data_IF_184701716259
#
_entry.id   IF_184701716259
#
_cell.length_a   1.000
_cell.length_b   1.000
_cell.length_c   1.000
_cell.angle_alpha   90.00
_cell.angle_beta   90.00
_cell.angle_gamma   90.00
#
_symmetry.space_group_name_H-M   'P 1'
#
loop_
_entity.id
_entity.type
_entity.pdbx_description
1 polymer ?
#
# COMPACT_ATOMS: atom_id res chain seq x y z
N UNK A 1 14.87 -0.65 -22.33
CA UNK A 1 15.63 -1.97 -22.62
C UNK A 1 16.40 -2.81 -21.79
N UNK A 2 17.52 -1.90 -22.20
CA UNK A 2 18.62 -2.70 -20.86
C UNK A 2 18.29 -3.00 -19.93
N UNK A 3 17.80 -1.84 -18.93
CA UNK A 3 17.60 -1.70 -17.46
C UNK A 3 16.64 -3.06 -16.63
N UNK A 4 15.51 -3.62 -17.73
CA UNK A 4 14.58 -4.58 -17.49
C UNK A 4 14.83 -6.08 -17.33
N UNK A 5 15.75 -6.30 -18.56
CA UNK A 5 16.82 -7.05 -18.44
C UNK A 5 16.95 -7.56 -18.00
N UNK A 6 18.61 -6.80 -17.03
CA UNK A 6 19.33 -6.65 -15.82
C UNK A 6 18.41 -7.07 -14.67
N UNK A 7 16.87 -6.96 -14.55
CA UNK A 7 16.46 -7.33 -13.33
C UNK A 7 15.69 -8.47 -13.54
N UNK A 8 15.44 -8.79 -14.58
CA UNK A 8 14.84 -10.28 -14.60
C UNK A 8 15.98 -11.12 -14.60
N UNK A 9 17.13 -10.94 -14.87
CA UNK A 9 18.49 -11.47 -14.88
C UNK A 9 18.63 -11.71 -13.42
N UNK A 10 19.02 -10.63 -12.57
CA UNK A 10 18.94 -11.00 -11.23
C UNK A 10 18.05 -11.35 -10.43
N UNK A 11 16.71 -11.26 -10.57
CA UNK A 11 15.66 -11.72 -9.91
C UNK A 11 15.86 -13.72 -10.26
N UNK A 12 16.33 -14.20 -11.09
CA UNK A 12 16.51 -15.26 -11.78
C UNK A 12 17.46 -16.05 -11.39
N UNK A 13 18.90 -15.16 -11.07
CA UNK A 13 19.79 -15.80 -10.11
C UNK A 13 20.02 -15.82 -8.78
N UNK A 14 19.25 -15.10 -8.48
CA UNK A 14 19.08 -15.18 -6.72
C UNK A 14 18.18 -16.06 -6.42
N UNK A 15 17.31 -16.22 -6.74
CA UNK A 15 16.44 -17.74 -6.56
C UNK A 15 16.74 -18.96 -6.27
N UNK A 16 18.02 -18.80 -7.03
CA UNK A 16 18.82 -19.82 -6.61
C UNK A 16 19.63 -20.26 -5.36
N UNK A 17 19.22 -19.09 -5.24
CA UNK A 17 20.98 -18.81 -4.00
C UNK A 17 20.37 -18.80 -2.55
N UNK A 18 19.45 -19.13 -1.79
CA UNK A 18 19.21 -19.98 0.00
C UNK A 18 19.36 -18.75 0.45
N UNK A 19 19.58 -17.69 -0.17
CA UNK A 19 19.69 -16.61 1.37
C UNK A 19 17.95 -16.10 1.35
N UNK A 20 17.54 -15.53 2.71
CA UNK A 20 16.34 -14.99 3.01
C UNK A 20 16.12 -13.27 3.19
N UNK A 21 16.97 -12.74 2.57
CA UNK A 21 16.89 -11.34 2.35
C UNK A 21 17.05 -10.81 1.11
N UNK A 22 16.31 -10.78 0.17
CA UNK A 22 16.20 -10.47 -1.49
C UNK A 22 15.67 -8.72 -1.38
N UNK A 23 16.56 -7.78 -1.44
CA UNK A 23 16.68 -6.33 -0.99
C UNK A 23 17.21 -6.08 -2.26
N UNK A 24 17.14 -6.14 -3.82
CA UNK A 24 18.13 -4.63 -4.81
C UNK A 24 17.59 -3.53 -4.40
N UNK A 25 18.25 -2.60 -4.10
CA UNK A 25 18.40 -1.14 -3.50
C UNK A 25 18.90 -0.33 -5.23
N UNK A 26 17.80 -0.05 -5.49
CA UNK A 26 17.62 0.98 -6.45
C UNK A 26 16.59 2.01 -5.91
N UNK A 27 17.05 3.33 -5.61
CA UNK A 27 16.04 4.62 -5.18
C UNK A 27 15.45 4.95 -6.64
N UNK A 28 14.25 4.52 -6.73
CA UNK A 28 13.13 5.23 -7.78
C UNK A 28 11.91 6.33 -7.09
N UNK A 29 11.61 7.08 -8.33
CA UNK A 29 10.26 7.61 -7.36
C UNK A 29 8.56 6.96 -8.20
N UNK A 30 8.32 6.75 -6.81
CA UNK A 30 7.80 5.72 -6.48
C UNK A 30 6.10 6.07 -5.73
N UNK A 31 5.36 4.96 -6.34
CA UNK A 31 4.16 5.21 -5.29
C UNK A 31 3.69 4.90 -4.10
N UNK A 32 4.24 4.64 -2.53
CA UNK A 32 4.49 4.43 -1.60
C UNK A 32 3.16 3.50 -1.67
N UNK A 33 2.74 2.38 -1.39
CA UNK A 33 1.72 1.60 -0.64
C UNK A 33 1.24 1.99 0.89
N UNK A 34 -0.25 2.07 0.69
CA UNK A 34 -0.89 2.90 1.50
C UNK A 34 -0.84 2.62 2.86
N UNK A 35 -0.29 1.04 3.10
CA UNK A 35 0.29 0.42 4.24
C UNK A 35 1.11 1.56 5.21
N UNK A 36 1.66 2.41 5.16
CA UNK A 36 2.09 3.73 5.85
C UNK A 36 1.04 4.71 6.79
N UNK A 37 0.41 4.98 5.73
CA UNK A 37 -0.85 5.87 5.76
C UNK A 37 -1.54 5.40 6.90
N UNK A 38 -2.07 4.02 6.65
CA UNK A 38 -3.40 3.57 7.25
C UNK A 38 -2.16 2.95 8.55
N UNK A 39 -1.30 2.76 8.68
CA UNK A 39 -0.59 2.35 10.10
C UNK A 39 -0.74 3.38 10.63
N UNK A 40 -0.21 4.92 10.13
CA UNK A 40 -0.83 6.60 11.11
C UNK A 40 -2.04 6.38 11.63
N UNK A 41 -3.09 6.57 10.69
CA UNK A 41 -4.51 6.68 10.94
C UNK A 41 -4.89 5.12 12.25
N UNK A 42 -4.73 4.20 12.08
CA UNK A 42 -4.92 3.13 12.71
C UNK A 42 -4.49 3.50 14.41
N UNK A 43 -3.09 4.01 14.03
CA UNK A 43 -2.28 4.44 15.82
C UNK A 43 -2.70 5.51 16.17
N UNK A 44 -3.27 6.37 15.34
CA UNK A 44 -3.85 7.41 16.15
C UNK A 44 -5.03 7.46 16.55
N UNK A 45 -6.16 6.49 16.44
CA UNK A 45 -7.07 5.70 16.71
C UNK A 45 -8.45 6.74 16.67
N UNK A 46 -9.56 6.50 17.28
CA UNK A 46 -10.72 7.11 16.86
C UNK A 46 -11.51 6.60 15.74
N UNK A 47 -11.15 5.23 15.69
CA UNK A 47 -11.90 4.68 13.84
C UNK A 47 -12.88 4.94 14.15
N UNK A 48 -13.63 5.03 15.17
CA UNK A 48 -15.12 4.98 15.40
C UNK A 48 -15.51 6.63 15.16
N UNK A 49 -15.08 7.61 15.06
CA UNK A 49 -15.20 8.97 14.66
C UNK A 49 -15.75 8.99 13.06
N UNK A 50 -16.56 9.64 13.04
CA UNK A 50 -16.56 10.57 11.86
C UNK A 50 -16.15 11.66 11.23
N UNK A 51 -16.07 11.48 9.94
CA UNK A 51 -14.97 11.80 8.90
C UNK A 51 -15.70 12.98 8.04
N UNK A 52 -15.97 13.97 7.63
CA UNK A 52 -16.77 15.19 6.71
C UNK A 52 -15.78 15.64 6.08
N UNK A 53 -15.68 15.04 4.40
CA UNK A 53 -15.51 15.26 3.71
C UNK A 53 -15.61 16.98 2.95
N UNK A 54 -14.15 17.07 2.70
CA UNK A 54 -14.49 18.88 2.30
C UNK A 54 -13.47 18.93 0.52
N UNK A 55 -14.11 19.89 -0.34
CA UNK A 55 -13.90 20.14 -1.59
C UNK A 55 -11.95 19.84 -1.69
N UNK A 56 -11.32 20.07 -0.43
CA UNK A 56 -9.46 19.78 -0.85
C UNK A 56 -9.90 18.35 -1.03
N UNK A 57 -10.78 17.16 -0.51
CA UNK A 57 -10.17 15.76 -0.74
C UNK A 57 -10.44 15.12 -2.28
N UNK A 58 -11.49 16.14 -2.48
CA UNK A 58 -11.81 15.72 -4.01
C UNK A 58 -10.65 15.74 -4.97
N UNK A 59 -9.69 16.66 -5.27
CA UNK A 59 -8.79 17.43 -5.95
C UNK A 59 -7.82 16.18 -5.80
N UNK A 60 -7.89 14.77 -6.58
CA UNK A 60 -7.06 13.47 -6.35
C UNK A 60 -7.42 12.84 -7.59
N UNK A 61 -5.96 12.80 -8.30
CA UNK A 61 -5.94 12.37 -10.05
C UNK A 61 -6.37 10.71 -9.54
N UNK A 62 -6.51 9.97 -11.05
CA UNK A 62 -7.41 8.98 -11.04
C UNK A 62 -7.64 7.54 -9.93
N UNK A 63 -8.38 6.73 -9.85
CA UNK A 63 -8.73 5.92 -8.92
C UNK A 63 -9.23 6.61 -7.41
N UNK A 64 -10.73 6.75 -7.90
CA UNK A 64 -11.44 7.56 -6.61
C UNK A 64 -12.96 6.89 -6.11
N UNK A 65 -13.17 6.76 -5.09
CA UNK A 65 -14.71 6.47 -4.69
C UNK A 65 -15.59 8.02 -5.10
N UNK A 66 -15.41 8.63 -5.43
CA UNK A 66 -16.21 10.14 -5.71
C UNK A 66 -17.46 10.93 -4.41
N UNK A 67 -16.05 10.24 -3.26
CA UNK A 67 -17.04 10.82 -1.83
C UNK A 67 -17.29 12.63 -2.47
N UNK A 68 -17.87 13.31 -1.73
CA UNK A 68 -19.21 14.23 -2.31
C UNK A 68 -18.57 15.35 -1.07
N UNK A 69 -18.17 16.78 -1.22
CA UNK A 69 -18.16 17.62 0.30
C UNK A 69 -19.39 17.76 0.89
N UNK A 70 -18.92 17.84 2.29
CA UNK A 70 -20.52 17.68 2.98
C UNK A 70 -20.88 16.43 3.44
N UNK A 71 -20.31 15.34 2.53
CA UNK A 71 -20.72 13.85 3.23
C UNK A 71 -19.80 13.48 4.38
N UNK A 72 -20.47 12.81 5.36
CA UNK A 72 -20.05 12.00 6.26
C UNK A 72 -20.02 10.48 6.28
N UNK A 73 -18.92 10.36 7.01
CA UNK A 73 -18.19 9.14 6.76
C UNK A 73 -17.93 8.44 8.02
N UNK A 74 -17.96 7.07 8.76
CA UNK A 74 -16.89 6.78 9.55
C UNK A 74 -15.40 6.36 8.92
N UNK A 75 -14.43 6.79 10.03
CA UNK A 75 -12.68 6.68 9.59
C UNK A 75 -12.71 5.22 9.71
N UNK A 76 -13.08 4.38 10.07
CA UNK A 76 -13.06 3.07 10.06
C UNK A 76 -13.05 2.16 8.34
N UNK A 77 -14.61 3.10 7.72
CA UNK A 77 -15.20 2.81 6.79
C UNK A 77 -14.07 3.49 5.15
N UNK A 78 -13.48 4.30 5.28
CA UNK A 78 -12.79 5.14 4.28
C UNK A 78 -11.00 3.99 4.87
N UNK A 79 -10.80 3.80 6.07
CA UNK A 79 -9.65 2.77 6.02
C UNK A 79 -9.93 2.03 5.30
N UNK A 80 -10.62 1.19 5.72
CA UNK A 80 -11.05 -0.34 4.77
C UNK A 80 -11.38 0.09 3.32
N UNK A 81 -12.05 0.75 2.87
CA UNK A 81 -11.69 1.37 1.31
C UNK A 81 -11.11 1.72 0.96
N UNK A 82 -9.65 2.62 1.43
CA UNK A 82 -8.36 2.79 1.28
C UNK A 82 -7.56 1.51 1.26
N UNK A 83 -7.61 0.75 2.45
CA UNK A 83 -6.88 -0.38 2.37
C UNK A 83 -6.91 -1.17 1.12
N UNK A 84 -8.32 -1.72 0.74
CA UNK A 84 -8.87 -2.38 -0.27
C UNK A 84 -8.58 -2.38 -1.63
N UNK A 85 -9.11 -0.89 -2.35
CA UNK A 85 -9.66 -0.07 -3.08
C UNK A 85 -8.45 0.74 -3.41
N UNK A 86 -7.68 1.31 -2.75
CA UNK A 86 -6.99 2.46 -2.86
C UNK A 86 -7.46 3.83 -3.47
N UNK A 87 -8.36 4.53 -3.52
CA UNK A 87 -8.88 5.78 -3.37
C UNK A 87 -8.26 6.97 -3.04
N UNK A 88 -7.32 7.91 -3.90
CA UNK A 88 -6.94 8.66 -3.81
C UNK A 88 -7.61 9.66 -3.05
N UNK A 89 -9.16 10.06 -2.99
CA UNK A 89 -9.85 11.02 -2.69
C UNK A 89 -10.30 10.63 -1.12
N UNK A 90 -10.76 9.29 -0.69
CA UNK A 90 -10.41 8.78 0.56
C UNK A 90 -9.04 8.92 1.09
N UNK A 91 -7.90 8.87 0.70
CA UNK A 91 -6.43 8.96 1.15
C UNK A 91 -6.07 10.46 1.25
N UNK A 92 -6.83 11.69 0.34
CA UNK A 92 -6.57 12.91 0.79
C UNK A 92 -7.88 13.22 2.07
N UNK A 93 -8.49 12.91 2.22
CA UNK A 93 -9.67 12.89 3.18
C UNK A 93 -9.09 12.46 4.63
N UNK A 94 -8.59 11.23 4.87
CA UNK A 94 -8.06 10.56 6.05
C UNK A 94 -6.66 11.62 6.05
N UNK A 95 -6.21 11.97 5.57
CA UNK A 95 -5.04 12.05 5.64
C UNK A 95 -5.01 13.95 6.45
N UNK A 96 -5.89 15.04 5.63
CA UNK A 96 -6.39 16.17 6.33
C UNK A 96 -7.32 15.62 7.62
N UNK A 97 -7.79 14.54 7.35
CA UNK A 97 -8.43 14.68 9.05
C UNK A 97 -8.00 14.05 10.20
N UNK A 98 -6.71 13.71 10.31
CA UNK A 98 -5.67 13.31 11.07
C UNK A 98 -5.01 14.82 10.93
N UNK A 99 -4.22 15.47 10.64
CA UNK A 99 -3.41 16.37 10.92
C UNK A 99 -3.97 17.91 10.15
N UNK A 100 -5.07 17.90 9.94
CA UNK A 100 -5.09 18.90 9.41
C UNK A 100 -5.16 19.56 7.79
N UNK A 101 -3.84 19.39 7.74
CA UNK A 101 -3.45 19.23 5.98
C UNK A 101 -2.78 17.83 5.53
N UNK A 102 -2.45 17.90 4.15
CA UNK A 102 -1.50 17.57 3.30
C UNK A 102 -0.22 16.88 3.70
N UNK A 103 0.02 18.26 3.78
CA UNK A 103 1.80 19.06 4.11
C UNK A 103 1.82 18.32 5.44
N UNK A 104 1.01 18.33 6.19
CA UNK A 104 1.27 17.80 7.68
C UNK A 104 1.07 16.40 8.10
N UNK A 105 0.72 15.83 7.19
CA UNK A 105 0.47 14.62 7.03
C UNK A 105 1.47 13.57 6.58
N UNK A 106 2.22 14.46 5.16
CA UNK A 106 3.76 14.29 4.71
C UNK A 106 4.33 14.21 5.88
N UNK A 107 4.67 15.41 6.83
CA UNK A 107 5.68 15.31 7.79
C UNK A 107 5.70 13.83 8.74
N UNK A 108 4.61 13.91 8.67
CA UNK A 108 4.30 12.81 9.82
C UNK A 108 4.64 11.27 9.34
N UNK A 109 4.12 11.31 7.73
CA UNK A 109 4.67 10.24 7.36
C UNK A 109 6.16 9.94 7.54
N UNK A 110 7.11 10.99 7.18
CA UNK A 110 8.36 11.02 6.65
C UNK A 110 8.86 11.05 8.62
N UNK A 111 8.52 11.84 9.24
CA UNK A 111 9.05 11.23 10.88
C UNK A 111 8.37 9.87 11.28
N UNK A 112 7.40 9.15 11.17
CA UNK A 112 7.07 7.58 10.98
C UNK A 112 8.13 6.86 10.31
N UNK A 113 8.23 6.79 9.10
CA UNK A 113 9.66 6.49 8.04
C UNK A 113 10.61 6.57 9.21
N UNK A 114 11.51 7.73 9.72
CA UNK A 114 12.58 7.67 10.37
C UNK A 114 12.57 7.11 11.24
N UNK A 115 11.14 7.21 12.31
CA UNK A 115 11.43 5.90 13.45
C UNK A 115 11.22 4.51 13.25
N UNK A 116 10.68 3.88 12.19
CA UNK A 116 11.11 2.74 11.51
C UNK A 116 12.30 2.55 11.08
N UNK A 117 13.09 3.25 10.87
CA UNK A 117 14.25 2.66 10.24
C UNK A 117 14.45 2.90 8.87
N UNK A 118 13.18 3.76 8.29
CA UNK A 118 13.02 3.54 6.87
C UNK A 118 13.35 5.48 6.22
N UNK A 119 15.04 5.10 6.66
CA UNK A 119 15.76 6.42 6.18
C UNK A 119 15.79 6.57 4.89
N UNK A 120 15.34 5.97 3.53
CA UNK A 120 15.95 6.02 2.27
C UNK A 120 14.44 6.43 1.81
N UNK A 121 13.77 7.06 2.20
CA UNK A 121 12.53 7.04 2.05
C UNK A 121 11.93 8.95 2.12
N UNK A 122 11.00 9.46 1.14
CA UNK A 122 10.45 10.56 0.90
C UNK A 122 9.27 10.61 0.83
N UNK A 123 8.18 11.07 1.28
CA UNK A 123 6.93 11.34 1.24
C UNK A 123 6.25 12.74 0.88
N UNK A 124 6.00 13.05 -0.24
CA UNK A 124 4.89 14.35 0.20
C UNK A 124 3.56 14.41 -0.63
N UNK A 125 3.03 13.13 -0.52
CA UNK A 125 1.52 13.03 -0.50
C UNK A 125 0.83 12.11 -0.18
N UNK A 126 -0.38 11.73 0.60
CA UNK A 126 -0.72 10.65 1.12
C UNK A 126 -1.08 9.61 -0.22
N UNK A 127 -1.61 9.84 -1.50
CA UNK A 127 -2.05 9.24 -2.38
C UNK A 127 -1.22 8.34 -3.22
N UNK A 128 0.44 8.87 -3.06
CA UNK A 128 1.53 8.50 -4.17
C UNK A 128 1.50 8.46 -5.31
N UNK A 129 0.87 9.81 -5.75
CA UNK A 129 0.65 10.38 -7.05
C UNK A 129 2.16 10.63 -7.33
N UNK A 130 2.68 10.89 -8.62
CA UNK A 130 4.09 11.16 -8.94
C UNK A 130 4.04 13.12 -8.24
N UNK A 131 5.11 12.69 -7.58
CA UNK A 131 5.77 14.38 -7.19
C UNK A 131 7.49 14.49 -7.36
N UNK A 132 7.94 15.34 -7.82
CA UNK A 132 9.66 15.72 -7.78
C UNK A 132 10.07 15.65 -6.21
N UNK A 133 10.96 14.26 -5.68
CA UNK A 133 11.12 14.18 -4.37
C UNK A 133 10.60 13.13 -3.84
N UNK A 134 9.55 12.60 -4.11
CA UNK A 134 9.43 11.39 -3.64
C UNK A 134 9.53 9.98 -3.99
N UNK A 135 10.21 9.53 -2.98
CA UNK A 135 11.09 7.78 -3.27
C UNK A 135 10.82 7.18 -1.80
N UNK A 136 11.00 6.04 -2.59
CA UNK A 136 11.52 4.82 -1.07
C UNK A 136 12.50 3.76 -2.02
N UNK A 137 12.48 2.67 -1.24
CA UNK A 137 13.21 1.25 -1.56
C UNK A 137 12.47 0.29 -1.23
N UNK A 138 13.12 -0.79 -1.90
CA UNK A 138 12.18 -2.37 -1.48
C UNK A 138 12.01 -2.80 -0.25
N UNK A 139 13.83 -2.08 0.60
CA UNK A 139 13.69 -2.53 2.05
C UNK A 139 13.10 -1.57 2.70
N UNK A 140 13.34 -0.24 2.91
CA UNK A 140 12.16 0.61 3.78
C UNK A 140 10.99 -0.05 3.82
N UNK A 141 10.12 0.20 2.52
CA UNK A 141 9.06 -0.59 2.24
C UNK A 141 8.46 -2.00 2.98
N UNK A 142 9.78 -2.67 3.21
CA UNK A 142 9.36 -3.94 3.75
C UNK A 142 8.95 -3.85 5.47
N UNK A 143 10.27 -2.50 5.71
CA UNK A 143 10.50 -2.65 7.47
C UNK A 143 8.91 -1.61 7.31
N UNK A 144 8.26 -0.77 6.48
CA UNK A 144 7.17 -0.16 6.66
C UNK A 144 6.06 -1.31 6.97
N UNK A 145 6.04 -2.06 5.43
CA UNK A 145 5.12 -3.16 5.48
C UNK A 145 5.04 -4.06 6.94
N UNK A 146 6.22 -4.56 7.24
CA UNK A 146 5.92 -5.26 8.42
C UNK A 146 5.46 -4.63 9.99
N UNK A 147 5.73 -3.35 10.12
CA UNK A 147 4.89 -2.15 11.24
C UNK A 147 3.76 -2.52 11.14
N UNK A 148 2.83 -1.95 9.54
CA UNK A 148 1.88 -1.98 9.23
C UNK A 148 0.95 -2.98 9.57
N UNK A 149 2.12 -4.64 8.98
CA UNK A 149 1.01 -5.67 9.15
C UNK A 149 0.86 -6.25 10.23
N UNK A 150 2.12 -5.60 12.04
CA UNK A 150 1.41 -5.75 12.76
C UNK A 150 0.18 -5.54 13.55
N UNK A 151 -0.28 -4.66 12.97
CA UNK A 151 -1.09 -3.59 13.52
C UNK A 151 -2.27 -4.42 13.26
N UNK A 152 -3.48 -5.48 14.11
CA UNK A 152 -4.45 -6.31 14.01
C UNK A 152 -5.02 -5.25 13.08
N UNK A 153 -6.06 -4.78 13.01
CA UNK A 153 -7.05 -3.70 12.33
C UNK A 153 -6.28 -3.51 11.03
N UNK A 154 -5.13 -3.56 10.71
CA UNK A 154 -4.80 -3.37 9.61
C UNK A 154 -4.80 -5.05 8.84
N UNK A 155 -4.35 -5.86 9.29
CA UNK A 155 -4.34 -6.96 9.29
C UNK A 155 -5.47 -7.61 8.70
N UNK A 156 -6.46 -7.18 9.85
CA UNK A 156 -7.62 -7.91 9.37
C UNK A 156 -8.51 -7.32 7.85
N UNK A 157 -7.83 -5.90 7.65
CA UNK A 157 -8.75 -5.35 6.23
C UNK A 157 -7.94 -5.38 5.04
N UNK A 158 -6.22 -5.86 5.00
CA UNK A 158 -5.97 -5.88 4.17
C UNK A 158 -5.75 -7.54 3.24
N UNK A 159 -6.58 -8.42 4.27
CA UNK A 159 -6.83 -9.98 3.69
C UNK A 159 -8.13 -10.04 3.30
N UNK A 160 -8.86 -9.14 3.15
CA UNK A 160 -10.21 -8.96 2.56
C UNK A 160 -10.58 -9.11 0.97
N UNK A 161 -10.98 -10.26 0.24
CA UNK A 161 -10.98 -9.97 -0.83
C UNK A 161 -11.63 -8.65 -1.87
N UNK A 162 -12.72 -8.87 -0.72
CA UNK A 162 -13.82 -7.43 -1.38
C UNK A 162 -14.27 -7.05 0.09
N UNK A 163 -14.78 -5.95 0.00
CA UNK A 163 -15.38 -5.04 0.78
C UNK A 163 -16.96 -4.26 0.12
N UNK A 164 -17.83 -4.17 0.86
CA UNK A 164 -18.93 -3.25 0.41
C UNK A 164 -18.96 -2.21 1.33
N UNK A 165 -18.80 -0.85 0.40
CA UNK A 165 -18.94 0.38 0.62
C UNK A 165 -20.62 1.15 0.57
N UNK A 166 -20.57 1.86 1.87
CA UNK A 166 -21.86 2.45 1.62
C UNK A 166 -21.82 4.15 1.86
N UNK A 167 -22.04 4.44 0.89
CA UNK A 167 -22.37 6.14 0.49
C UNK A 167 -22.94 6.74 1.42
N UNK A 168 -22.71 8.07 1.82
CA UNK A 168 -23.90 8.69 2.78
C UNK A 168 -25.18 8.61 2.46
N UNK A 169 -25.50 8.85 0.92
CA UNK A 169 -26.81 8.87 0.21
C UNK A 169 -27.67 6.73 0.77
N UNK A 170 -26.63 6.19 1.16
CA UNK A 170 -27.56 4.81 0.97
C UNK A 170 -27.09 4.07 0.28
N UNK A 171 -26.72 4.64 -0.92
CA UNK A 171 -25.82 3.53 -1.98
C UNK A 171 -25.23 2.85 -1.43
N UNK A 172 -24.95 1.42 -2.00
CA UNK A 172 -23.72 0.62 -2.13
C UNK A 172 -22.97 0.57 -3.11
N UNK A 173 -21.70 -0.10 -2.80
CA UNK A 173 -20.80 -0.51 -3.99
C UNK A 173 -19.74 -1.35 -3.50
N UNK A 174 -19.55 -2.53 -4.67
CA UNK A 174 -19.00 -3.91 -4.24
C UNK A 174 -17.42 -3.42 -4.25
N UNK A 175 -16.32 -3.32 -3.67
CA UNK A 175 -14.45 -2.69 -4.21
C UNK A 175 -14.27 -4.30 -4.05
N UNK A 176 -13.97 -4.45 -5.11
CA UNK A 176 -12.55 -5.59 -5.43
C UNK A 176 -11.72 -5.16 -4.76
N UNK A 177 -10.83 -6.03 -3.89
CA UNK A 177 -9.32 -5.76 -3.35
C UNK A 177 -8.27 -5.74 -4.48
N UNK A 178 -7.41 -4.41 -4.87
CA UNK A 178 -7.11 -4.88 -6.31
C UNK A 178 -5.56 -5.62 -6.10
N UNK A 179 -5.01 -6.37 -5.01
CA UNK A 179 -4.21 -8.01 -4.87
C UNK A 179 -4.67 -9.04 -5.83
N UNK A 180 -4.14 -8.99 -6.75
CA UNK A 180 -4.58 -10.86 -7.72
C UNK A 180 -3.82 -11.37 -7.18
N UNK A 181 -3.10 -11.28 -6.38
CA UNK A 181 -2.11 -12.90 -5.48
C UNK A 181 -2.87 -13.08 -4.81
N UNK A 182 -3.79 -12.13 -3.45
CA UNK A 182 -4.53 -12.33 -2.32
C UNK A 182 -5.93 -13.35 -2.94
N UNK A 183 -6.81 -13.44 -4.50
CA UNK A 183 -7.48 -14.61 -4.96
C UNK A 183 -6.70 -15.54 -5.71
N UNK A 184 -5.40 -15.59 -5.48
CA UNK A 184 -4.91 -16.62 -6.45
C UNK A 184 -4.57 -18.01 -5.58
N UNK A 185 -3.89 -17.44 -4.13
CA UNK A 185 -3.04 -18.20 -3.51
C UNK A 185 -3.12 -18.04 -2.19
N UNK A 186 -4.05 -19.31 -1.89
CA UNK A 186 -4.70 -19.46 -0.86
C UNK A 186 -3.78 -19.23 1.00
N UNK A 187 -2.58 -19.00 0.74
CA UNK A 187 -1.51 -18.59 1.41
C UNK A 187 -1.35 -16.89 1.77
N UNK A 188 -1.73 -16.40 0.53
CA UNK A 188 -1.41 -15.07 0.72
C UNK A 188 -2.76 -14.11 1.30
N UNK A 189 -1.99 -13.39 2.44
CA UNK A 189 -2.92 -12.47 3.12
C UNK A 189 -2.63 -11.29 3.24
N UNK A 190 -2.68 -10.97 2.17
CA UNK A 190 -3.09 -9.12 1.85
C UNK A 190 -1.74 -8.44 1.51
N UNK A 191 -1.68 -7.21 2.38
CA UNK A 191 -0.70 -6.21 1.85
C UNK A 191 -1.75 -5.11 0.70
N UNK A 192 -0.45 -4.82 -0.41
CA UNK A 192 -0.89 -3.48 -1.59
C UNK A 192 -0.44 -3.35 -2.46
N UNK A 193 -1.33 -2.92 -3.48
CA UNK A 193 -1.05 -2.89 -5.02
C UNK A 193 -0.34 -1.41 -5.16
N UNK A 194 0.37 -1.11 -6.06
CA UNK A 194 0.73 0.25 -6.93
C UNK A 194 0.84 0.87 -8.01
N UNK A 195 0.57 1.66 -8.39
CA UNK A 195 0.62 2.01 -9.90
C UNK A 195 1.03 3.53 -10.28
N UNK A 196 1.96 3.74 -11.01
CA UNK A 196 1.78 5.07 -11.76
C UNK A 196 2.66 4.43 -13.10
N UNK A 197 2.05 5.49 -14.10
CA UNK A 197 3.37 5.33 -15.20
C UNK A 197 4.90 5.80 -15.28
N UNK A 198 4.98 6.40 -14.13
CA UNK A 198 6.90 6.82 -13.65
C UNK A 198 7.28 5.64 -12.47
N UNK A 199 6.59 5.30 -12.07
CA UNK A 199 6.72 4.02 -10.50
C UNK A 199 6.77 2.34 -11.56
N UNK A 200 5.67 2.15 -12.28
CA UNK A 200 5.39 1.07 -13.20
C UNK A 200 4.55 -0.02 -12.06
N UNK A 201 4.24 -0.86 -12.18
CA UNK A 201 3.52 -2.28 -11.43
C UNK A 201 4.45 -2.53 -10.43
N UNK A 202 3.64 -2.14 -8.85
CA UNK A 202 4.90 -2.77 -7.89
C UNK A 202 3.03 -3.30 -6.58
N UNK A 203 3.65 -4.26 -5.77
CA UNK A 203 3.25 -4.92 -4.88
C UNK A 203 4.02 -5.36 -3.76
N UNK A 204 3.51 -4.94 -2.70
CA UNK A 204 4.12 -5.50 -1.27
C UNK A 204 2.71 -6.57 -1.18
N UNK A 205 3.37 -8.06 -0.92
CA UNK A 205 1.88 -9.23 -0.58
C UNK A 205 3.20 -9.21 0.83
N UNK A 206 1.95 -10.02 1.40
CA UNK A 206 2.05 -10.75 2.71
C UNK A 206 2.10 -12.09 2.57
N UNK A 207 2.04 -13.94 3.04
CA UNK A 207 1.60 -14.96 3.14
C UNK A 207 2.28 -15.25 4.23
N UNK A 208 1.46 -16.52 4.51
CA UNK A 208 1.86 -17.42 5.71
C UNK A 208 1.40 -19.05 5.51
N UNK A 209 2.41 -19.33 6.60
CA UNK A 209 1.88 -21.14 6.90
C UNK A 209 2.35 -21.30 8.47
N UNK A 210 2.10 -22.40 8.96
CA UNK A 210 2.27 -22.87 10.31
C UNK A 210 3.98 -22.26 9.96
N UNK A 211 4.13 -21.38 11.37
CA UNK A 211 5.72 -21.31 11.76
C UNK A 211 6.36 -20.25 10.72
N UNK A 212 6.00 -19.87 9.79
CA UNK A 212 6.29 -18.49 9.15
C UNK A 212 5.42 -17.68 8.26
N UNK A 213 5.76 -16.88 8.42
CA UNK A 213 5.27 -15.09 7.90
C UNK A 213 6.47 -14.74 6.79
N UNK A 214 5.60 -14.61 5.85
CA UNK A 214 6.61 -13.55 4.20
C UNK A 214 6.13 -12.71 3.97
N UNK A 215 6.71 -11.29 3.97
CA UNK A 215 6.48 -10.08 3.08
C UNK A 215 7.40 -9.79 1.69
N UNK A 216 6.93 -9.60 0.65
CA UNK A 216 7.59 -9.52 -0.38
C UNK A 216 7.20 -8.28 -1.10
N UNK A 217 8.23 -7.46 -1.55
CA UNK A 217 8.09 -6.25 -2.17
C UNK A 217 8.82 -6.39 -3.77
N UNK A 218 8.02 -6.51 -4.01
CA UNK A 218 8.02 -6.11 -6.00
C UNK A 218 7.68 -4.59 -6.43
N UNK A 219 9.02 -3.82 -7.21
CA UNK A 219 9.18 -2.62 -7.65
C UNK A 219 9.14 -2.42 -9.00
N UNK A 220 8.69 -1.19 -9.27
CA UNK A 220 9.05 -1.14 -11.21
C UNK A 220 8.96 -2.32 -12.18
N UNK A 221 7.82 -3.30 -11.79
CA UNK A 221 7.43 -4.23 -12.77
C UNK A 221 6.48 -4.14 -13.76
N UNK A 222 6.22 -4.90 -14.63
CA UNK A 222 5.04 -4.76 -15.97
C UNK A 222 4.43 -5.49 -15.33
N UNK A 223 2.98 -5.01 -15.89
CA UNK A 223 1.25 -5.46 -15.37
C UNK A 223 1.32 -6.48 -15.42
N UNK A 224 1.79 -7.50 -15.58
CA UNK A 224 1.51 -9.08 -15.82
C UNK A 224 2.52 -9.77 -14.81
N UNK A 225 3.85 -9.38 -15.41
CA UNK A 225 4.84 -9.72 -13.70
C UNK A 225 5.16 -9.39 -12.98
N UNK A 226 4.04 -8.10 -12.04
CA UNK A 226 4.45 -7.79 -10.87
C UNK A 226 3.58 -9.08 -9.72
N UNK A 227 2.57 -9.61 -10.36
CA UNK A 227 1.76 -10.76 -9.84
C UNK A 227 2.61 -12.37 -10.19
N UNK A 228 2.98 -12.76 -10.91
CA UNK A 228 3.75 -13.57 -11.02
C UNK A 228 5.21 -13.46 -10.17
N UNK A 229 5.63 -12.53 -10.33
CA UNK A 229 7.01 -12.41 -9.32
C UNK A 229 6.61 -12.62 -7.92
N UNK A 230 5.21 -11.39 -7.66
CA UNK A 230 5.60 -11.64 -6.30
C UNK A 230 4.32 -12.84 -5.83
N UNK A 231 3.94 -13.57 -6.61
CA UNK A 231 3.74 -15.47 -6.18
C UNK A 231 5.44 -15.98 -5.90
N UNK A 232 5.62 -15.87 -6.80
CA UNK A 232 7.16 -16.66 -7.11
C UNK A 232 7.60 -16.60 -5.56
N UNK A 233 8.36 -14.70 -5.67
CA UNK A 233 8.51 -15.00 -4.10
C UNK A 233 8.12 -15.05 -2.93
N UNK A 234 6.86 -15.28 -2.88
CA UNK A 234 6.12 -15.94 -1.57
C UNK A 234 6.24 -17.28 -1.60
N UNK A 235 5.92 -17.74 -2.57
CA UNK A 235 6.50 -19.78 -2.98
C UNK A 235 7.44 -20.01 -2.14
N UNK A 236 8.46 -19.06 -2.75
CA UNK A 236 9.78 -19.43 -2.85
C UNK A 236 10.43 -19.04 -0.69
N UNK A 237 9.47 -17.75 -0.50
CA UNK A 237 10.13 -17.32 0.62
C UNK A 237 9.60 -17.98 1.63
N UNK A 238 8.30 -18.82 1.24
CA UNK A 238 7.43 -20.07 2.20
C UNK A 238 7.76 -21.38 2.00
N UNK A 239 8.99 -21.22 1.32
CA UNK A 239 9.37 -22.62 0.87
C UNK A 239 7.83 -24.20 0.47
N UNK A 240 7.27 -23.36 -0.75
CA UNK A 240 6.63 -24.15 -1.33
C UNK A 240 6.50 -24.06 -2.77
#
# INVERSE_FOLDING_TARGET
>A
MACISAIRRAQREQVNARRPTLARETTFQFRPPPSRRALIIAETGYLDRTVKVEPIDTFAEPVRLNIRPGEVYQRIDLLRALLVKSPNDVARCLARDNTGSIEAFAEKMNAKAQMLGATHSHFLNPNGLPIPGQYSTARDLAIIARAAYANPTIRSIVCLPQLVFRYANGRTRELENTNKVLKRLPFCNGMKTGYTEAAGHCLIASGSRPGRDIIVVVLGDTKSGVWTDAASLLSWGLWL
#
